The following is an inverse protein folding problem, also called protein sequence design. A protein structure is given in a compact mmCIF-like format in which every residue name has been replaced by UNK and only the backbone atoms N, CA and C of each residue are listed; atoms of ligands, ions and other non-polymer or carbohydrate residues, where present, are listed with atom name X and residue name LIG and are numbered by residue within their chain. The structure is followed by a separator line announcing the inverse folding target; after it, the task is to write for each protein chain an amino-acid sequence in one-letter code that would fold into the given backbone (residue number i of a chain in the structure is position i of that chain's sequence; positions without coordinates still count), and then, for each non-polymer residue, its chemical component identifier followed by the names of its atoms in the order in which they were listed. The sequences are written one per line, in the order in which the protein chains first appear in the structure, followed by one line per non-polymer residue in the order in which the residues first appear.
data_IF_359981736675
#
_entry.id   IF_359981736675
#
_cell.length_a   1.000
_cell.length_b   1.000
_cell.length_c   1.000
_cell.angle_alpha   90.00
_cell.angle_beta   90.00
_cell.angle_gamma   90.00
#
_symmetry.space_group_name_H-M   'P 1'
#
loop_
_entity.id
_entity.type
_entity.pdbx_description
1 polymer ?
2 water ?
#
# COMPACT_ATOMS: atom_id res chain seq x y z
N UNK A 2 16.55 11.14 2.87
CA UNK A 2 16.50 9.95 3.70
C UNK A 2 17.80 9.76 4.47
N UNK A 3 17.69 9.15 5.65
CA UNK A 3 18.85 8.91 6.49
C UNK A 3 18.67 7.61 7.30
N UNK A 4 19.56 6.65 7.06
CA UNK A 4 19.51 5.40 7.81
C UNK A 4 20.37 5.47 9.06
N UNK A 5 19.73 5.21 10.20
CA UNK A 5 20.43 5.25 11.47
C UNK A 5 20.60 3.83 11.98
N UNK A 6 21.78 3.28 11.77
CA UNK A 6 22.08 1.92 12.21
C UNK A 6 22.38 1.89 13.70
N UNK A 7 21.68 1.02 14.42
CA UNK A 7 21.85 0.86 15.86
C UNK A 7 22.43 -0.52 16.17
N UNK A 8 23.49 -0.56 16.97
CA UNK A 8 24.12 -1.82 17.36
C UNK A 8 23.73 -2.17 18.80
N UNK A 9 23.96 -3.43 19.21
CA UNK A 9 23.54 -3.88 20.55
C UNK A 9 23.97 -2.94 21.66
N UNK A 10 25.17 -2.36 21.56
CA UNK A 10 25.67 -1.50 22.61
C UNK A 10 25.41 -0.02 22.40
N UNK A 11 24.84 0.31 21.25
CA UNK A 11 24.60 1.71 20.88
C UNK A 11 23.79 2.44 21.96
N UNK A 12 24.11 3.71 22.18
CA UNK A 12 23.22 4.58 22.94
C UNK A 12 22.39 5.41 21.98
N UNK A 13 21.09 5.16 21.95
CA UNK A 13 20.14 5.83 21.03
C UNK A 13 20.25 7.35 21.09
N UNK A 14 20.30 7.90 22.30
CA UNK A 14 20.40 9.35 22.48
C UNK A 14 21.62 9.92 21.75
N UNK A 15 22.77 9.27 21.91
CA UNK A 15 23.99 9.69 21.24
C UNK A 15 23.85 9.55 19.72
N UNK A 16 23.37 8.39 19.28
CA UNK A 16 23.21 8.13 17.85
C UNK A 16 22.29 9.15 17.16
N UNK A 17 21.20 9.54 17.82
CA UNK A 17 20.26 10.50 17.24
C UNK A 17 20.88 11.89 17.01
N UNK A 18 21.87 12.25 17.85
CA UNK A 18 22.50 13.57 17.72
C UNK A 18 23.20 13.72 16.37
N UNK A 19 23.66 12.59 15.82
CA UNK A 19 24.34 12.59 14.53
C UNK A 19 23.42 12.72 13.31
N UNK A 20 22.10 12.71 13.54
CA UNK A 20 21.17 12.91 12.42
C UNK A 20 21.20 14.37 11.98
N UNK A 21 21.59 14.63 10.73
CA UNK A 21 21.67 16.01 10.24
C UNK A 21 20.30 16.67 10.13
N UNK A 22 20.24 17.98 10.36
CA UNK A 22 18.99 18.71 10.20
C UNK A 22 18.71 18.86 8.71
N UNK A 23 17.44 18.71 8.34
CA UNK A 23 17.07 18.66 6.93
C UNK A 23 16.58 17.27 6.56
N UNK A 24 17.03 16.28 7.32
CA UNK A 24 16.55 14.91 7.15
C UNK A 24 15.03 14.91 7.28
N UNK A 25 14.35 14.40 6.25
CA UNK A 25 12.89 14.35 6.27
C UNK A 25 12.38 12.94 6.52
N UNK A 26 13.21 11.94 6.22
CA UNK A 26 12.84 10.55 6.35
C UNK A 26 13.89 9.77 7.14
N UNK A 27 13.49 9.19 8.28
CA UNK A 27 14.44 8.54 9.18
C UNK A 27 14.22 7.03 9.18
N UNK A 28 15.24 6.28 8.77
CA UNK A 28 15.11 4.82 8.68
C UNK A 28 15.78 4.15 9.88
N UNK A 29 14.95 3.59 10.76
CA UNK A 29 15.42 2.85 11.92
C UNK A 29 15.08 1.35 11.79
N UNK A 30 14.87 0.90 10.56
CA UNK A 30 14.48 -0.48 10.33
C UNK A 30 15.64 -1.43 10.61
N UNK A 31 15.31 -2.70 10.86
CA UNK A 31 16.29 -3.77 11.01
C UNK A 31 17.33 -3.48 12.09
N UNK A 32 16.84 -2.90 13.19
CA UNK A 32 17.70 -2.46 14.27
C UNK A 32 17.48 -3.23 15.57
N UNK A 33 16.82 -4.38 15.50
CA UNK A 33 16.50 -5.15 16.71
C UNK A 33 15.92 -4.24 17.77
N UNK A 34 15.01 -3.38 17.38
CA UNK A 34 14.45 -2.40 18.32
C UNK A 34 13.67 -3.05 19.46
N UNK A 35 13.20 -4.26 19.25
CA UNK A 35 12.45 -4.96 20.31
C UNK A 35 13.26 -5.12 21.60
N UNK A 36 14.60 -5.12 21.48
CA UNK A 36 15.45 -5.32 22.66
C UNK A 36 16.17 -4.05 23.12
N UNK A 37 15.98 -2.95 22.40
CA UNK A 37 16.58 -1.70 22.80
C UNK A 37 15.96 -1.20 24.09
N UNK A 38 16.75 -0.47 24.89
CA UNK A 38 16.23 0.16 26.09
C UNK A 38 15.10 1.13 25.77
N UNK A 39 13.92 0.88 26.31
CA UNK A 39 12.78 1.74 26.05
C UNK A 39 13.03 3.17 26.53
N UNK A 40 13.62 3.32 27.70
CA UNK A 40 13.91 4.66 28.23
C UNK A 40 14.80 5.44 27.27
N UNK A 41 15.87 4.82 26.80
CA UNK A 41 16.80 5.49 25.93
C UNK A 41 16.18 5.89 24.59
N UNK A 42 15.34 5.01 24.05
CA UNK A 42 14.74 5.26 22.76
C UNK A 42 13.72 6.38 22.87
N UNK A 43 13.01 6.41 24.00
CA UNK A 43 12.04 7.46 24.27
C UNK A 43 12.79 8.81 24.31
N UNK A 44 13.90 8.83 25.04
CA UNK A 44 14.75 10.01 25.10
C UNK A 44 15.33 10.38 23.73
N UNK A 45 15.80 9.38 22.99
CA UNK A 45 16.33 9.62 21.65
C UNK A 45 15.26 10.28 20.76
N UNK A 46 14.03 9.80 20.86
CA UNK A 46 12.91 10.38 20.10
C UNK A 46 12.70 11.88 20.40
N UNK A 47 12.94 12.28 21.65
CA UNK A 47 12.75 13.68 22.02
C UNK A 47 13.78 14.59 21.34
N UNK A 48 14.93 14.02 20.99
CA UNK A 48 16.01 14.77 20.33
C UNK A 48 16.07 14.50 18.83
N UNK A 49 14.91 14.27 18.21
CA UNK A 49 14.85 14.04 16.78
C UNK A 49 14.67 15.37 16.06
N UNK A 50 15.41 15.57 14.94
CA UNK A 50 15.25 16.81 14.18
C UNK A 50 13.81 17.04 13.76
N UNK A 51 13.34 18.28 13.91
CA UNK A 51 11.97 18.64 13.57
C UNK A 51 11.64 18.44 12.09
N UNK A 52 12.65 18.29 11.25
CA UNK A 52 12.41 18.15 9.83
C UNK A 52 11.87 16.76 9.47
N UNK A 53 12.10 15.80 10.35
CA UNK A 53 11.68 14.42 10.11
C UNK A 53 10.16 14.31 10.08
N UNK A 54 9.62 13.90 8.94
CA UNK A 54 8.18 13.74 8.79
C UNK A 54 7.80 12.28 8.50
N UNK A 55 8.81 11.43 8.35
CA UNK A 55 8.58 10.02 8.04
C UNK A 55 9.48 9.14 8.89
N UNK A 56 8.92 8.09 9.49
CA UNK A 56 9.67 7.22 10.39
C UNK A 56 9.47 5.77 10.02
N UNK A 57 10.57 5.07 9.83
CA UNK A 57 10.55 3.68 9.44
C UNK A 57 11.02 2.83 10.61
N UNK A 58 10.10 2.08 11.20
CA UNK A 58 10.40 1.17 12.30
C UNK A 58 10.25 -0.29 11.89
N UNK A 59 10.24 -0.54 10.59
CA UNK A 59 9.99 -1.90 10.09
C UNK A 59 11.09 -2.90 10.43
N UNK A 60 10.74 -4.18 10.47
CA UNK A 60 11.72 -5.25 10.65
C UNK A 60 12.46 -5.22 11.98
N UNK A 61 11.72 -4.92 13.05
CA UNK A 61 12.30 -4.74 14.37
C UNK A 61 11.72 -5.68 15.42
N UNK A 62 11.00 -6.69 14.97
CA UNK A 62 10.36 -7.66 15.86
C UNK A 62 9.53 -7.04 16.98
N UNK A 63 8.92 -5.90 16.73
CA UNK A 63 8.24 -5.14 17.78
C UNK A 63 7.06 -5.90 18.40
N UNK A 64 6.54 -6.88 17.68
CA UNK A 64 5.51 -7.75 18.21
C UNK A 64 5.94 -8.48 19.48
N UNK A 65 7.24 -8.63 19.69
CA UNK A 65 7.78 -9.34 20.87
C UNK A 65 8.39 -8.41 21.89
N UNK A 66 8.19 -7.12 21.73
CA UNK A 66 8.61 -6.15 22.72
C UNK A 66 7.51 -6.05 23.78
N UNK A 67 7.91 -5.98 25.04
CA UNK A 67 6.97 -5.76 26.13
C UNK A 67 5.87 -4.81 25.68
N UNK A 68 4.62 -5.23 25.84
CA UNK A 68 3.48 -4.50 25.27
C UNK A 68 3.31 -3.07 25.79
N UNK A 69 3.47 -2.90 27.11
CA UNK A 69 3.35 -1.59 27.71
C UNK A 69 4.47 -0.67 27.23
N UNK A 70 5.66 -1.22 27.04
CA UNK A 70 6.77 -0.44 26.50
C UNK A 70 6.56 -0.06 25.03
N UNK A 71 5.94 -0.95 24.26
CA UNK A 71 5.68 -0.65 22.85
C UNK A 71 4.74 0.53 22.76
N UNK A 72 3.76 0.56 23.65
CA UNK A 72 2.79 1.63 23.72
C UNK A 72 3.50 2.97 23.97
N UNK A 73 4.47 2.95 24.89
CA UNK A 73 5.27 4.13 25.22
C UNK A 73 6.12 4.63 24.06
N UNK A 74 6.78 3.70 23.38
CA UNK A 74 7.56 4.05 22.22
C UNK A 74 6.72 4.71 21.11
N UNK A 75 5.56 4.13 20.82
CA UNK A 75 4.68 4.72 19.80
C UNK A 75 4.16 6.11 20.22
N UNK A 76 3.80 6.25 21.51
CA UNK A 76 3.31 7.52 22.02
C UNK A 76 4.41 8.57 21.98
N UNK A 77 5.66 8.12 21.98
CA UNK A 77 6.80 9.03 22.07
C UNK A 77 7.32 9.49 20.71
N UNK A 78 6.66 9.03 19.65
CA UNK A 78 7.03 9.44 18.28
C UNK A 78 6.81 10.95 18.08
N UNK A 79 7.86 11.66 17.64
CA UNK A 79 7.83 13.13 17.47
C UNK A 79 6.60 13.63 16.70
N UNK A 80 6.04 14.76 17.14
CA UNK A 80 4.80 15.31 16.58
C UNK A 80 4.89 15.62 15.09
N UNK A 81 6.07 16.00 14.63
CA UNK A 81 6.32 16.30 13.23
C UNK A 81 6.16 15.08 12.30
N UNK A 82 6.25 13.88 12.84
CA UNK A 82 6.15 12.67 12.05
C UNK A 82 4.70 12.43 11.60
N UNK A 83 4.50 12.25 10.31
CA UNK A 83 3.16 12.09 9.77
C UNK A 83 2.98 10.75 9.09
N UNK A 84 4.09 10.06 8.84
CA UNK A 84 4.06 8.81 8.11
C UNK A 84 4.85 7.76 8.90
N UNK A 85 4.24 6.62 9.18
CA UNK A 85 4.87 5.62 10.04
C UNK A 85 4.85 4.24 9.39
N UNK A 86 6.01 3.62 9.32
CA UNK A 86 6.09 2.28 8.77
C UNK A 86 6.34 1.28 9.89
N UNK A 87 5.32 0.47 10.16
CA UNK A 87 5.41 -0.56 11.17
C UNK A 87 5.41 -1.95 10.56
N UNK A 88 5.73 -2.06 9.27
CA UNK A 88 5.68 -3.36 8.60
C UNK A 88 6.74 -4.33 9.13
N UNK A 89 6.51 -5.63 8.94
CA UNK A 89 7.49 -6.66 9.26
C UNK A 89 7.88 -6.71 10.73
N UNK A 90 6.89 -6.68 11.61
CA UNK A 90 7.15 -6.58 13.04
C UNK A 90 6.45 -7.66 13.87
N UNK A 91 5.93 -8.69 13.22
CA UNK A 91 5.27 -9.78 13.93
C UNK A 91 4.15 -9.31 14.83
N UNK A 92 3.46 -8.26 14.41
CA UNK A 92 2.44 -7.63 15.24
C UNK A 92 1.30 -8.60 15.63
N UNK A 93 1.02 -9.58 14.76
CA UNK A 93 -0.04 -10.56 15.03
C UNK A 93 0.19 -11.48 16.22
N UNK A 94 1.43 -11.55 16.71
CA UNK A 94 1.70 -12.35 17.90
C UNK A 94 1.14 -11.66 19.15
N UNK A 95 0.83 -10.37 19.03
CA UNK A 95 0.18 -9.65 20.11
C UNK A 95 -1.29 -10.06 20.19
N UNK A 96 -1.77 -10.32 21.40
CA UNK A 96 -3.19 -10.61 21.60
C UNK A 96 -4.04 -9.45 21.14
N UNK A 97 -5.35 -9.71 21.04
CA UNK A 97 -6.30 -8.68 20.65
C UNK A 97 -6.21 -7.47 21.60
N UNK A 98 -6.19 -7.74 22.90
CA UNK A 98 -6.16 -6.67 23.88
C UNK A 98 -4.87 -5.84 23.85
N UNK A 99 -3.72 -6.51 23.71
CA UNK A 99 -2.45 -5.80 23.54
C UNK A 99 -2.41 -5.02 22.24
N UNK A 100 -2.98 -5.60 21.19
CA UNK A 100 -2.94 -5.00 19.86
C UNK A 100 -3.79 -3.73 19.81
N UNK A 101 -4.92 -3.76 20.49
CA UNK A 101 -5.81 -2.61 20.60
C UNK A 101 -5.11 -1.40 21.22
N UNK A 102 -4.35 -1.65 22.28
CA UNK A 102 -3.63 -0.60 22.98
C UNK A 102 -2.47 -0.11 22.14
N UNK A 103 -1.78 -1.04 21.52
CA UNK A 103 -0.67 -0.72 20.63
C UNK A 103 -1.11 0.22 19.53
N UNK A 104 -2.15 -0.16 18.78
CA UNK A 104 -2.62 0.67 17.68
C UNK A 104 -3.20 2.01 18.15
N UNK A 105 -3.88 2.00 19.30
CA UNK A 105 -4.44 3.24 19.87
C UNK A 105 -3.36 4.20 20.35
N UNK A 106 -2.15 3.68 20.56
CA UNK A 106 -1.01 4.47 20.97
C UNK A 106 -0.38 5.29 19.82
N UNK A 107 -0.68 4.93 18.59
CA UNK A 107 -0.15 5.68 17.44
C UNK A 107 -0.71 7.09 17.45
N UNK A 108 0.18 8.11 17.48
CA UNK A 108 -0.24 9.50 17.63
C UNK A 108 -1.19 9.97 16.53
N UNK A 109 -2.17 10.79 16.90
CA UNK A 109 -3.12 11.35 15.96
C UNK A 109 -2.41 12.15 14.87
N UNK A 110 -1.13 12.39 15.06
CA UNK A 110 -0.39 13.17 14.10
C UNK A 110 -0.05 12.33 12.84
N UNK A 111 -0.21 11.02 12.96
CA UNK A 111 0.04 10.07 11.86
C UNK A 111 -1.13 9.96 10.90
N UNK A 112 -0.89 10.23 9.61
CA UNK A 112 -1.95 10.12 8.61
C UNK A 112 -1.68 8.99 7.61
N UNK A 113 -0.43 8.51 7.58
CA UNK A 113 -0.05 7.41 6.69
C UNK A 113 0.59 6.28 7.51
N UNK A 114 0.02 5.08 7.41
CA UNK A 114 0.45 3.96 8.25
C UNK A 114 0.69 2.68 7.44
N UNK A 115 1.85 2.07 7.59
CA UNK A 115 2.18 0.81 6.94
C UNK A 115 2.16 -0.31 7.98
N UNK A 116 1.18 -1.20 7.85
CA UNK A 116 1.11 -2.40 8.68
C UNK A 116 1.38 -3.66 7.85
N UNK A 117 2.16 -3.52 6.78
CA UNK A 117 2.44 -4.65 5.89
C UNK A 117 3.18 -5.77 6.59
N UNK A 118 3.10 -6.99 6.04
CA UNK A 118 3.94 -8.08 6.50
C UNK A 118 3.90 -8.29 8.03
N UNK A 119 2.69 -8.35 8.59
CA UNK A 119 2.52 -8.57 10.02
C UNK A 119 1.68 -9.81 10.36
N UNK A 120 1.53 -10.71 9.38
CA UNK A 120 0.83 -11.98 9.59
C UNK A 120 -0.65 -11.80 9.94
N UNK A 121 -1.24 -10.70 9.48
CA UNK A 121 -2.63 -10.41 9.77
C UNK A 121 -3.63 -11.45 9.23
N UNK A 122 -3.20 -12.32 8.32
CA UNK A 122 -4.06 -13.42 7.89
C UNK A 122 -4.42 -14.37 9.05
N UNK A 123 -3.65 -14.30 10.14
CA UNK A 123 -3.91 -15.12 11.32
C UNK A 123 -5.05 -14.57 12.17
N UNK A 124 -5.55 -13.38 11.82
CA UNK A 124 -6.65 -12.76 12.56
C UNK A 124 -7.99 -13.06 11.91
N UNK A 125 -9.01 -13.33 12.71
CA UNK A 125 -10.38 -13.40 12.20
C UNK A 125 -10.88 -11.99 11.97
N UNK A 126 -11.99 -11.87 11.24
CA UNK A 126 -12.54 -10.56 10.92
C UNK A 126 -12.98 -9.83 12.19
N UNK A 127 -13.41 -10.58 13.21
CA UNK A 127 -13.72 -10.00 14.52
C UNK A 127 -12.49 -9.37 15.16
N UNK A 128 -11.36 -10.07 15.07
CA UNK A 128 -10.10 -9.58 15.62
C UNK A 128 -9.58 -8.38 14.83
N UNK A 129 -9.71 -8.43 13.51
CA UNK A 129 -9.41 -7.26 12.68
C UNK A 129 -10.24 -6.06 13.11
N UNK A 130 -11.55 -6.26 13.23
CA UNK A 130 -12.48 -5.21 13.62
C UNK A 130 -12.10 -4.59 14.98
N UNK A 131 -11.79 -5.44 15.95
CA UNK A 131 -11.37 -4.97 17.27
C UNK A 131 -10.05 -4.19 17.17
N UNK A 132 -9.13 -4.69 16.37
CA UNK A 132 -7.80 -4.10 16.29
C UNK A 132 -7.85 -2.73 15.64
N UNK A 133 -8.51 -2.65 14.49
CA UNK A 133 -8.51 -1.46 13.67
C UNK A 133 -9.46 -0.36 14.17
N UNK A 134 -10.41 -0.75 15.03
CA UNK A 134 -11.38 0.20 15.54
C UNK A 134 -10.71 1.21 16.47
N UNK A 135 -9.50 0.87 16.92
CA UNK A 135 -8.76 1.75 17.81
C UNK A 135 -7.66 2.56 17.13
N UNK A 136 -7.56 2.49 15.80
CA UNK A 136 -6.59 3.33 15.10
C UNK A 136 -7.00 4.80 15.19
N UNK A 137 -6.04 5.70 15.37
CA UNK A 137 -6.39 7.12 15.36
C UNK A 137 -7.14 7.46 14.08
N UNK A 138 -8.13 8.34 14.18
CA UNK A 138 -8.99 8.66 13.04
C UNK A 138 -8.27 9.55 12.03
N UNK A 139 -7.03 9.88 12.32
CA UNK A 139 -6.20 10.72 11.47
C UNK A 139 -5.65 9.97 10.26
N UNK A 140 -5.74 8.64 10.30
CA UNK A 140 -5.16 7.81 9.26
C UNK A 140 -6.02 7.77 8.00
N UNK A 141 -5.50 8.33 6.91
CA UNK A 141 -6.20 8.33 5.61
C UNK A 141 -5.57 7.33 4.63
N UNK A 142 -4.36 6.88 4.94
CA UNK A 142 -3.66 5.93 4.08
C UNK A 142 -3.21 4.71 4.87
N UNK A 143 -3.75 3.54 4.55
CA UNK A 143 -3.44 2.33 5.28
C UNK A 143 -2.86 1.25 4.37
N UNK A 144 -1.68 0.75 4.70
CA UNK A 144 -0.99 -0.25 3.90
C UNK A 144 -1.07 -1.63 4.58
N UNK A 145 -1.72 -2.56 3.90
CA UNK A 145 -1.90 -3.93 4.37
C UNK A 145 -1.20 -4.95 3.48
N UNK A 146 -0.19 -4.50 2.75
CA UNK A 146 0.58 -5.35 1.83
C UNK A 146 1.18 -6.56 2.53
N UNK A 147 1.29 -7.68 1.81
CA UNK A 147 2.00 -8.83 2.33
C UNK A 147 1.44 -9.47 3.59
N UNK A 148 0.13 -9.46 3.75
CA UNK A 148 -0.50 -10.12 4.88
C UNK A 148 -1.27 -11.39 4.50
N UNK A 149 -0.97 -11.92 3.30
CA UNK A 149 -1.58 -13.15 2.78
C UNK A 149 -3.09 -13.12 2.89
N UNK A 150 -3.69 -11.97 2.61
CA UNK A 150 -5.13 -11.83 2.71
C UNK A 150 -5.85 -12.77 1.73
N UNK A 151 -5.16 -13.15 0.66
CA UNK A 151 -5.72 -14.06 -0.32
C UNK A 151 -6.06 -15.43 0.22
N UNK A 152 -5.52 -15.78 1.40
CA UNK A 152 -5.81 -17.07 2.01
C UNK A 152 -7.14 -17.07 2.74
N UNK A 153 -7.66 -15.87 3.03
CA UNK A 153 -8.90 -15.77 3.77
C UNK A 153 -10.11 -16.15 2.91
N UNK A 154 -11.06 -16.86 3.49
CA UNK A 154 -12.31 -17.17 2.81
C UNK A 154 -12.92 -15.86 2.38
N UNK A 155 -13.73 -15.88 1.32
CA UNK A 155 -14.28 -14.65 0.80
C UNK A 155 -15.19 -13.95 1.82
N UNK A 156 -15.94 -14.73 2.60
CA UNK A 156 -16.81 -14.18 3.63
C UNK A 156 -16.01 -13.40 4.67
N UNK A 157 -14.87 -13.95 5.07
CA UNK A 157 -14.02 -13.28 6.05
C UNK A 157 -13.41 -12.01 5.44
N UNK A 158 -12.94 -12.12 4.21
CA UNK A 158 -12.34 -10.96 3.52
C UNK A 158 -13.30 -9.79 3.43
N UNK A 159 -14.57 -10.09 3.19
CA UNK A 159 -15.58 -9.06 3.05
C UNK A 159 -15.83 -8.35 4.37
N UNK A 160 -15.85 -9.12 5.47
CA UNK A 160 -15.93 -8.55 6.81
C UNK A 160 -14.69 -7.75 7.19
N UNK A 161 -13.53 -8.19 6.72
CA UNK A 161 -12.30 -7.44 6.98
C UNK A 161 -12.35 -6.06 6.31
N UNK A 162 -12.87 -6.01 5.08
CA UNK A 162 -13.10 -4.74 4.40
C UNK A 162 -14.01 -3.84 5.24
N UNK A 163 -15.02 -4.44 5.86
CA UNK A 163 -15.89 -3.70 6.78
C UNK A 163 -15.12 -3.08 7.95
N UNK A 164 -13.95 -3.63 8.26
CA UNK A 164 -13.21 -3.19 9.45
C UNK A 164 -12.27 -2.01 9.17
N UNK A 165 -12.12 -1.65 7.90
CA UNK A 165 -11.27 -0.53 7.52
C UNK A 165 -11.87 0.78 8.07
N UNK A 166 -11.10 1.51 8.89
CA UNK A 166 -11.64 2.76 9.43
C UNK A 166 -12.24 3.66 8.35
N UNK A 167 -13.32 4.34 8.70
CA UNK A 167 -14.08 5.16 7.75
C UNK A 167 -13.23 6.29 7.17
N UNK A 168 -12.20 6.70 7.89
CA UNK A 168 -11.32 7.78 7.44
C UNK A 168 -10.27 7.37 6.39
N UNK A 169 -10.13 6.07 6.16
CA UNK A 169 -9.11 5.61 5.20
C UNK A 169 -9.59 5.82 3.78
N UNK A 170 -8.88 6.64 3.01
CA UNK A 170 -9.26 6.84 1.61
C UNK A 170 -8.27 6.21 0.64
N UNK A 171 -7.15 5.73 1.17
CA UNK A 171 -6.15 5.06 0.34
C UNK A 171 -5.79 3.70 0.95
N UNK A 172 -6.09 2.64 0.23
CA UNK A 172 -5.89 1.29 0.75
C UNK A 172 -4.91 0.54 -0.12
N UNK A 173 -3.84 0.04 0.50
CA UNK A 173 -2.86 -0.75 -0.23
C UNK A 173 -3.02 -2.23 0.09
N UNK A 174 -3.44 -3.01 -0.92
CA UNK A 174 -3.61 -4.46 -0.79
C UNK A 174 -2.57 -5.25 -1.58
N UNK A 175 -1.47 -4.58 -1.91
CA UNK A 175 -0.38 -5.18 -2.68
C UNK A 175 0.16 -6.50 -2.10
N UNK A 176 0.48 -7.46 -2.97
CA UNK A 176 1.16 -8.68 -2.55
C UNK A 176 0.41 -9.53 -1.53
N UNK A 177 -0.87 -9.72 -1.77
CA UNK A 177 -1.70 -10.51 -0.86
C UNK A 177 -2.23 -11.78 -1.52
N UNK A 178 -1.57 -12.20 -2.61
CA UNK A 178 -1.98 -13.41 -3.32
C UNK A 178 -3.48 -13.41 -3.59
N UNK A 179 -4.04 -12.26 -3.90
CA UNK A 179 -5.48 -12.14 -4.06
C UNK A 179 -6.04 -13.02 -5.19
N UNK A 180 -5.21 -13.31 -6.19
CA UNK A 180 -5.68 -14.12 -7.32
C UNK A 180 -5.72 -15.61 -6.98
N UNK A 181 -5.41 -15.94 -5.72
CA UNK A 181 -5.57 -17.29 -5.19
C UNK A 181 -7.04 -17.65 -5.18
N UNK A 182 -7.88 -16.64 -5.02
CA UNK A 182 -9.32 -16.83 -4.97
C UNK A 182 -9.88 -16.96 -6.39
N UNK A 183 -11.00 -17.65 -6.54
CA UNK A 183 -11.63 -17.73 -7.84
C UNK A 183 -12.29 -16.40 -8.22
N UNK A 184 -12.60 -16.24 -9.50
CA UNK A 184 -13.13 -15.00 -10.05
C UNK A 184 -14.34 -14.44 -9.32
N UNK A 185 -15.31 -15.28 -9.05
CA UNK A 185 -16.55 -14.82 -8.43
C UNK A 185 -16.27 -14.27 -7.03
N UNK A 186 -15.45 -14.98 -6.28
CA UNK A 186 -15.08 -14.55 -4.93
C UNK A 186 -14.35 -13.21 -4.97
N UNK A 187 -13.39 -13.11 -5.88
CA UNK A 187 -12.56 -11.93 -5.97
C UNK A 187 -13.39 -10.73 -6.44
N UNK A 188 -14.33 -10.98 -7.35
CA UNK A 188 -15.24 -9.93 -7.80
C UNK A 188 -16.15 -9.42 -6.68
N UNK A 189 -16.65 -10.34 -5.85
CA UNK A 189 -17.48 -9.94 -4.72
C UNK A 189 -16.67 -9.14 -3.69
N UNK A 190 -15.43 -9.58 -3.47
CA UNK A 190 -14.54 -8.85 -2.55
C UNK A 190 -14.40 -7.41 -2.97
N UNK A 191 -14.01 -7.20 -4.23
CA UNK A 191 -13.77 -5.88 -4.77
C UNK A 191 -15.02 -4.99 -4.76
N UNK A 192 -16.18 -5.58 -5.02
CA UNK A 192 -17.44 -4.84 -4.98
C UNK A 192 -17.71 -4.27 -3.58
N UNK A 193 -17.10 -4.88 -2.57
CA UNK A 193 -17.30 -4.43 -1.20
C UNK A 193 -16.24 -3.44 -0.71
N UNK A 194 -15.35 -3.01 -1.59
CA UNK A 194 -14.39 -1.99 -1.19
C UNK A 194 -15.19 -0.82 -0.62
N UNK A 195 -14.88 -0.41 0.62
CA UNK A 195 -15.64 0.63 1.32
C UNK A 195 -15.75 1.94 0.56
N UNK A 196 -16.90 2.60 0.70
CA UNK A 196 -17.24 3.83 -0.01
C UNK A 196 -16.17 4.90 0.16
N UNK A 197 -15.41 4.78 1.24
CA UNK A 197 -14.43 5.78 1.65
C UNK A 197 -13.16 5.69 0.82
N UNK A 198 -12.91 4.52 0.27
CA UNK A 198 -11.64 4.28 -0.39
C UNK A 198 -11.73 4.75 -1.84
N UNK A 199 -10.93 5.75 -2.19
CA UNK A 199 -10.92 6.24 -3.56
C UNK A 199 -9.63 5.83 -4.28
N UNK A 200 -8.61 5.44 -3.50
CA UNK A 200 -7.37 4.93 -4.09
C UNK A 200 -7.09 3.52 -3.61
N UNK A 201 -6.81 2.63 -4.56
CA UNK A 201 -6.63 1.23 -4.26
C UNK A 201 -5.39 0.69 -4.95
N UNK A 202 -4.53 0.01 -4.20
CA UNK A 202 -3.37 -0.64 -4.80
C UNK A 202 -3.60 -2.15 -4.83
N UNK A 203 -3.72 -2.71 -6.04
CA UNK A 203 -3.82 -4.17 -6.21
C UNK A 203 -2.60 -4.78 -6.90
N UNK A 204 -1.46 -4.09 -6.82
CA UNK A 204 -0.24 -4.59 -7.46
C UNK A 204 0.24 -5.92 -6.87
N UNK A 205 1.01 -6.65 -7.66
CA UNK A 205 1.66 -7.90 -7.23
C UNK A 205 0.70 -8.90 -6.59
N UNK A 206 -0.47 -9.07 -7.17
CA UNK A 206 -1.46 -10.01 -6.66
C UNK A 206 -1.75 -11.17 -7.61
N UNK A 207 -0.80 -11.45 -8.50
CA UNK A 207 -0.91 -12.55 -9.45
C UNK A 207 -2.16 -12.47 -10.35
N UNK A 208 -2.73 -11.28 -10.50
CA UNK A 208 -3.97 -11.13 -11.27
C UNK A 208 -3.80 -11.63 -12.72
N UNK A 209 -2.57 -11.64 -13.22
CA UNK A 209 -2.28 -12.12 -14.56
C UNK A 209 -2.50 -13.60 -14.78
N UNK A 210 -2.72 -14.34 -13.69
CA UNK A 210 -3.05 -15.77 -13.77
C UNK A 210 -4.51 -16.01 -14.14
N UNK A 211 -5.32 -14.96 -14.08
CA UNK A 211 -6.72 -15.06 -14.46
C UNK A 211 -6.90 -14.89 -15.98
N UNK A 212 -7.99 -15.44 -16.52
CA UNK A 212 -8.29 -15.24 -17.94
C UNK A 212 -8.76 -13.81 -18.09
N UNK A 213 -8.72 -13.29 -19.31
CA UNK A 213 -9.11 -11.92 -19.54
C UNK A 213 -10.59 -11.70 -19.33
N UNK A 214 -11.38 -12.73 -19.64
CA UNK A 214 -12.81 -12.66 -19.39
C UNK A 214 -13.07 -12.56 -17.88
N UNK A 215 -12.27 -13.30 -17.11
CA UNK A 215 -12.32 -13.19 -15.65
C UNK A 215 -11.93 -11.78 -15.19
N UNK A 216 -10.80 -11.28 -15.68
CA UNK A 216 -10.31 -9.96 -15.31
C UNK A 216 -11.33 -8.88 -15.63
N UNK A 217 -11.97 -8.98 -16.79
CA UNK A 217 -13.01 -8.04 -17.17
C UNK A 217 -14.10 -7.97 -16.10
N UNK A 218 -14.57 -9.13 -15.67
CA UNK A 218 -15.58 -9.20 -14.61
C UNK A 218 -15.04 -8.66 -13.28
N UNK A 219 -13.80 -8.99 -12.97
CA UNK A 219 -13.15 -8.47 -11.77
C UNK A 219 -13.05 -6.94 -11.80
N UNK A 220 -12.46 -6.38 -12.86
CA UNK A 220 -12.37 -4.92 -12.99
C UNK A 220 -13.72 -4.22 -12.90
N UNK A 221 -14.72 -4.74 -13.61
CA UNK A 221 -16.04 -4.09 -13.58
C UNK A 221 -16.67 -4.08 -12.18
N UNK A 222 -16.26 -5.03 -11.34
CA UNK A 222 -16.76 -5.09 -9.96
C UNK A 222 -16.19 -4.00 -9.04
N UNK A 223 -15.08 -3.40 -9.42
CA UNK A 223 -14.50 -2.32 -8.63
C UNK A 223 -15.47 -1.13 -8.59
N UNK A 224 -15.91 -0.74 -7.38
CA UNK A 224 -16.98 0.26 -7.27
C UNK A 224 -16.64 1.60 -7.92
N UNK A 225 -17.69 2.39 -8.16
CA UNK A 225 -17.59 3.69 -8.81
C UNK A 225 -16.64 4.67 -8.12
N UNK A 226 -16.58 4.60 -6.81
CA UNK A 226 -15.86 5.60 -6.01
C UNK A 226 -14.32 5.47 -6.03
N UNK A 227 -13.80 4.36 -6.53
CA UNK A 227 -12.35 4.26 -6.61
C UNK A 227 -11.83 4.73 -7.96
N UNK A 228 -11.18 5.89 -7.93
CA UNK A 228 -10.81 6.59 -9.15
C UNK A 228 -9.32 6.47 -9.41
N UNK A 229 -8.61 5.84 -8.48
CA UNK A 229 -7.18 5.60 -8.66
C UNK A 229 -6.86 4.15 -8.32
N UNK A 230 -6.21 3.46 -9.26
CA UNK A 230 -5.99 2.02 -9.15
C UNK A 230 -4.59 1.66 -9.64
N UNK A 231 -3.84 0.95 -8.80
CA UNK A 231 -2.52 0.46 -9.15
C UNK A 231 -2.59 -1.03 -9.52
N UNK A 232 -2.19 -1.34 -10.75
CA UNK A 232 -2.33 -2.70 -11.29
C UNK A 232 -0.98 -3.34 -11.61
N UNK A 233 0.10 -2.66 -11.26
CA UNK A 233 1.46 -3.13 -11.55
C UNK A 233 1.82 -4.51 -10.98
N UNK A 234 2.85 -5.11 -11.59
CA UNK A 234 3.39 -6.41 -11.17
C UNK A 234 2.33 -7.48 -11.03
N UNK A 235 1.45 -7.57 -12.01
CA UNK A 235 0.41 -8.58 -11.98
C UNK A 235 0.58 -9.61 -13.09
N UNK A 236 1.75 -9.57 -13.73
CA UNK A 236 2.17 -10.60 -14.67
C UNK A 236 1.17 -10.80 -15.82
N UNK A 237 0.71 -9.71 -16.42
CA UNK A 237 -0.20 -9.82 -17.55
C UNK A 237 0.49 -10.49 -18.74
N UNK A 238 -0.10 -11.59 -19.21
CA UNK A 238 0.47 -12.38 -20.29
C UNK A 238 -0.32 -12.26 -21.60
N UNK A 239 0.37 -12.46 -22.72
CA UNK A 239 -0.24 -12.46 -24.04
C UNK A 239 -1.35 -11.46 -24.22
N UNK A 240 -1.02 -10.16 -24.14
CA UNK A 240 -2.02 -9.09 -24.27
C UNK A 240 -2.45 -8.99 -25.73
N UNK A 241 -2.98 -10.08 -26.26
CA UNK A 241 -3.45 -10.09 -27.63
C UNK A 241 -4.56 -9.07 -27.80
N UNK A 242 -4.80 -8.66 -29.04
CA UNK A 242 -5.76 -7.63 -29.34
C UNK A 242 -7.20 -8.04 -28.98
N UNK A 243 -7.47 -9.34 -29.02
CA UNK A 243 -8.80 -9.83 -28.65
C UNK A 243 -8.96 -9.92 -27.13
N UNK A 244 -7.91 -10.40 -26.46
CA UNK A 244 -7.88 -10.37 -25.00
C UNK A 244 -8.19 -8.99 -24.43
N UNK A 245 -7.36 -8.02 -24.81
CA UNK A 245 -7.55 -6.62 -24.42
C UNK A 245 -8.95 -6.10 -24.73
N UNK A 246 -9.54 -6.58 -25.82
CA UNK A 246 -10.87 -6.15 -26.23
C UNK A 246 -11.91 -6.48 -25.15
N UNK A 247 -11.72 -7.63 -24.51
CA UNK A 247 -12.64 -8.10 -23.47
C UNK A 247 -12.69 -7.14 -22.27
N UNK A 248 -11.62 -6.37 -22.07
CA UNK A 248 -11.53 -5.47 -20.91
C UNK A 248 -12.23 -4.14 -21.17
N UNK A 249 -12.84 -4.03 -22.35
CA UNK A 249 -13.48 -2.77 -22.76
C UNK A 249 -14.44 -2.24 -21.70
N UNK A 250 -14.24 -1.00 -21.29
CA UNK A 250 -15.12 -0.32 -20.33
C UNK A 250 -15.06 -0.85 -18.88
N UNK A 251 -14.30 -1.91 -18.63
CA UNK A 251 -14.28 -2.55 -17.30
C UNK A 251 -13.71 -1.66 -16.18
N UNK A 252 -12.99 -0.60 -16.55
CA UNK A 252 -12.39 0.32 -15.59
C UNK A 252 -12.80 1.75 -15.91
N UNK A 253 -14.05 1.94 -16.30
CA UNK A 253 -14.48 3.23 -16.84
C UNK A 253 -14.55 4.35 -15.81
N UNK A 254 -14.56 3.99 -14.52
CA UNK A 254 -14.67 4.99 -13.46
C UNK A 254 -13.30 5.55 -13.06
N UNK A 255 -12.24 4.92 -13.54
CA UNK A 255 -10.88 5.29 -13.15
C UNK A 255 -10.47 6.67 -13.64
N UNK A 256 -9.83 7.44 -12.77
CA UNK A 256 -9.22 8.68 -13.20
C UNK A 256 -7.71 8.53 -13.30
N UNK A 257 -7.12 7.78 -12.37
CA UNK A 257 -5.69 7.48 -12.39
C UNK A 257 -5.47 5.97 -12.42
N UNK A 258 -4.51 5.52 -13.23
CA UNK A 258 -4.12 4.11 -13.26
C UNK A 258 -2.59 3.98 -13.33
N UNK A 259 -2.05 2.99 -12.62
CA UNK A 259 -0.62 2.70 -12.65
C UNK A 259 -0.42 1.41 -13.39
N UNK A 260 0.46 1.43 -14.38
CA UNK A 260 0.70 0.29 -15.25
C UNK A 260 2.19 0.00 -15.33
N UNK A 261 2.53 -1.27 -15.59
CA UNK A 261 3.92 -1.66 -15.81
C UNK A 261 4.39 -1.15 -17.16
N UNK A 262 5.43 -0.33 -17.15
CA UNK A 262 6.06 0.13 -18.38
C UNK A 262 6.51 -1.06 -19.22
N UNK A 263 7.12 -2.05 -18.57
CA UNK A 263 7.56 -3.26 -19.28
C UNK A 263 6.46 -3.96 -20.05
N UNK A 264 5.21 -3.77 -19.63
CA UNK A 264 4.10 -4.38 -20.33
C UNK A 264 3.71 -3.54 -21.54
N UNK A 265 3.38 -2.28 -21.32
CA UNK A 265 2.95 -1.42 -22.41
C UNK A 265 4.05 -1.22 -23.45
N UNK A 266 5.31 -1.34 -23.02
CA UNK A 266 6.48 -1.05 -23.85
C UNK A 266 6.50 -1.77 -25.19
N UNK A 267 5.93 -2.98 -25.21
CA UNK A 267 5.99 -3.83 -26.39
C UNK A 267 4.69 -3.84 -27.18
N UNK A 269 1.53 -2.70 -29.59
CA UNK A 269 1.31 -1.94 -30.81
C UNK A 269 0.37 -0.79 -30.51
N UNK A 270 0.20 0.11 -31.48
CA UNK A 270 -0.76 1.20 -31.36
C UNK A 270 -2.14 0.67 -31.03
N UNK A 271 -2.54 -0.37 -31.76
CA UNK A 271 -3.87 -0.95 -31.62
C UNK A 271 -4.05 -1.51 -30.20
N UNK A 272 -3.07 -2.31 -29.77
CA UNK A 272 -3.03 -2.79 -28.40
C UNK A 272 -3.20 -1.66 -27.37
N UNK A 273 -2.39 -0.61 -27.50
CA UNK A 273 -2.49 0.52 -26.58
C UNK A 273 -3.89 1.10 -26.58
N UNK A 274 -4.46 1.31 -27.77
CA UNK A 274 -5.80 1.85 -27.88
C UNK A 274 -6.80 0.91 -27.22
N UNK A 275 -6.57 -0.39 -27.38
CA UNK A 275 -7.43 -1.40 -26.78
C UNK A 275 -7.35 -1.41 -25.24
N UNK A 276 -6.14 -1.41 -24.70
CA UNK A 276 -5.97 -1.30 -23.24
C UNK A 276 -6.59 0.00 -22.73
N UNK A 277 -6.29 1.11 -23.41
CA UNK A 277 -6.85 2.40 -23.06
C UNK A 277 -8.38 2.37 -23.04
N UNK A 278 -8.95 1.47 -23.83
CA UNK A 278 -10.41 1.35 -23.91
C UNK A 278 -11.02 0.72 -22.66
N UNK A 279 -10.20 0.08 -21.85
CA UNK A 279 -10.64 -0.41 -20.55
C UNK A 279 -10.99 0.77 -19.65
N UNK A 280 -10.20 1.84 -19.76
CA UNK A 280 -10.43 3.04 -18.97
C UNK A 280 -10.61 4.29 -19.84
N UNK A 281 -11.78 4.42 -20.49
CA UNK A 281 -12.08 5.48 -21.47
C UNK A 281 -12.06 6.87 -20.85
N UNK A 282 -12.19 6.96 -19.54
CA UNK A 282 -12.27 8.26 -18.89
C UNK A 282 -11.01 8.58 -18.10
N UNK A 283 -9.94 7.83 -18.38
CA UNK A 283 -8.69 8.01 -17.66
C UNK A 283 -8.25 9.47 -17.74
N UNK A 284 -7.53 9.92 -16.74
CA UNK A 284 -7.08 11.30 -16.70
C UNK A 284 -5.57 11.35 -16.56
N UNK A 285 -5.04 10.45 -15.73
CA UNK A 285 -3.60 10.29 -15.59
C UNK A 285 -3.21 8.82 -15.69
N UNK A 286 -2.31 8.53 -16.61
CA UNK A 286 -1.69 7.22 -16.70
C UNK A 286 -0.27 7.35 -16.14
N UNK A 287 0.13 6.38 -15.34
CA UNK A 287 1.45 6.41 -14.74
C UNK A 287 2.11 5.07 -15.02
N UNK A 288 3.19 5.11 -15.79
CA UNK A 288 3.95 3.88 -16.06
C UNK A 288 5.05 3.75 -15.01
N UNK A 289 5.33 2.52 -14.63
CA UNK A 289 6.22 2.26 -13.50
C UNK A 289 7.26 1.27 -13.98
N UNK A 290 8.53 1.54 -13.65
CA UNK A 290 9.62 0.65 -14.07
C UNK A 290 9.66 -0.61 -13.22
N UNK A 291 10.65 -1.45 -13.47
CA UNK A 291 10.73 -2.75 -12.82
C UNK A 291 10.84 -2.60 -11.31
N UNK A 292 11.56 -1.57 -10.88
CA UNK A 292 11.85 -1.35 -9.47
C UNK A 292 10.76 -0.55 -8.77
N UNK A 293 9.64 -0.35 -9.45
CA UNK A 293 8.51 0.36 -8.86
C UNK A 293 8.67 1.87 -8.89
N UNK A 294 9.54 2.37 -9.76
CA UNK A 294 9.76 3.80 -9.88
C UNK A 294 8.93 4.42 -11.02
N UNK A 295 8.09 5.39 -10.67
CA UNK A 295 7.30 6.12 -11.63
C UNK A 295 8.22 6.73 -12.67
N UNK A 296 7.79 6.69 -13.92
CA UNK A 296 8.59 7.17 -15.03
C UNK A 296 8.00 8.46 -15.58
N UNK A 297 8.78 9.53 -15.54
CA UNK A 297 8.31 10.83 -15.98
C UNK A 297 8.11 10.91 -17.49
N UNK A 298 6.88 11.21 -17.92
CA UNK A 298 6.57 11.38 -19.34
C UNK A 298 7.54 12.35 -20.00
N UNK A 299 7.62 13.57 -19.48
CA UNK A 299 8.44 14.60 -20.11
C UNK A 299 9.94 14.48 -19.87
N UNK A 300 10.45 13.26 -19.89
CA UNK A 300 11.84 13.02 -20.31
C UNK A 300 12.07 11.61 -20.87
N UNK A 301 11.10 11.16 -21.68
CA UNK A 301 11.24 10.01 -22.56
C UNK A 301 10.23 10.12 -23.70
N UNK A 302 10.73 10.14 -24.92
CA UNK A 302 9.85 10.22 -26.09
C UNK A 302 8.94 9.00 -26.19
N UNK A 303 9.53 7.79 -26.15
CA UNK A 303 8.69 6.58 -26.17
C UNK A 303 7.61 6.60 -25.08
N UNK A 304 8.00 6.88 -23.84
CA UNK A 304 7.02 6.93 -22.76
C UNK A 304 5.91 7.91 -23.08
N UNK A 305 6.28 9.08 -23.56
CA UNK A 305 5.30 10.11 -23.93
C UNK A 305 4.38 9.65 -25.09
N UNK A 306 4.91 8.82 -25.99
CA UNK A 306 4.10 8.25 -27.07
C UNK A 306 3.15 7.17 -26.57
N UNK A 307 3.66 6.29 -25.69
CA UNK A 307 2.86 5.27 -25.04
C UNK A 307 1.62 5.90 -24.40
N UNK A 308 1.84 6.90 -23.56
CA UNK A 308 0.75 7.53 -22.82
C UNK A 308 -0.30 8.11 -23.75
N UNK A 309 0.13 8.93 -24.70
CA UNK A 309 -0.77 9.51 -25.68
C UNK A 309 -1.64 8.41 -26.30
N UNK A 310 -1.01 7.32 -26.68
CA UNK A 310 -1.70 6.21 -27.33
C UNK A 310 -2.62 5.44 -26.38
N UNK A 311 -2.26 5.39 -25.09
CA UNK A 311 -3.09 4.73 -24.08
C UNK A 311 -4.22 5.64 -23.59
N UNK A 312 -4.00 6.95 -23.68
CA UNK A 312 -5.00 7.94 -23.29
C UNK A 312 -6.02 8.17 -24.41
N UNK A 313 -5.68 7.73 -25.61
CA UNK A 313 -6.54 7.95 -26.77
C UNK A 313 -6.53 9.39 -27.25
N UNK A 314 -5.57 10.17 -26.77
CA UNK A 314 -5.39 11.54 -27.22
C UNK A 314 -4.95 11.53 -28.68
N UNK A 315 -5.14 12.66 -29.36
CA UNK A 315 -4.79 12.75 -30.78
C UNK A 315 -4.02 14.03 -31.10
N UNK A 316 -3.07 13.90 -32.01
CA UNK A 316 -2.33 15.05 -32.54
C UNK A 316 -2.78 15.32 -33.98
N UNK A 317 -2.26 16.40 -34.58
CA UNK A 317 -2.68 16.83 -35.91
C UNK A 317 -2.53 15.74 -36.96
N UNK A 318 -1.34 15.14 -37.09
CA UNK A 318 -1.13 14.11 -38.11
C UNK A 318 -2.19 13.03 -38.00
N UNK A 319 -2.27 12.41 -36.83
CA UNK A 319 -3.20 11.32 -36.60
C UNK A 319 -4.59 11.67 -37.13
N UNK A 320 -5.03 12.90 -36.88
CA UNK A 320 -6.32 13.35 -37.39
C UNK A 320 -6.30 13.47 -38.91
#
# INVERSE_FOLDING_TARGET
XNYKLTLHPGSNPVEEFTSIPHGVTSLDLSLNNLYSISTVELIQAFANTPASVTSLNLSGNSLGFKNSDELVQILAAIPANVTSLNLSGNFLSYKSSDELVKTLAAIPFTITVLDLGWNDFSSKSSSEFKQAFSNLPASITSLNLRGNDLGIKSSDELIQILAAIPANVNSLNLRGNNLASKNCAELAKFLASIPASVTSLDLSANLLGLKSYAELAYIFSSIPNHVVSLNLCLNCLHGPSLENLKLLKDSLKHLQTVYLDYDIVKNXSKEQCKALGAAFPNIQKIILVDKNGKEIHPSHSIPISNLIRELSGKADVPSLLNQCLIFAQKHQTNIEDLNIPDELRESIQTCKPLLEHHHHHH
#
